data_IF_219302618665
#
_entry.id   IF_219302618665
#
_cell.length_a   1.000
_cell.length_b   1.000
_cell.length_c   1.000
_cell.angle_alpha   90.00
_cell.angle_beta   90.00
_cell.angle_gamma   90.00
#
_symmetry.space_group_name_H-M   'P 1'
#
loop_
_entity.id
_entity.type
_entity.pdbx_description
1 polymer ?
#
# COMPACT_ATOMS: atom_id res chain seq x y z
N UNK A 1 4.24 37.52 17.26
CA UNK A 1 2.91 36.91 16.94
C UNK A 1 2.88 35.09 16.74
N UNK A 2 2.46 34.52 17.40
CA UNK A 2 2.87 32.60 16.66
C UNK A 2 0.81 32.51 16.37
N UNK A 3 1.09 31.94 14.87
CA UNK A 3 0.86 31.44 14.18
C UNK A 3 0.19 29.87 14.18
N UNK A 4 -1.08 29.57 14.56
CA UNK A 4 -1.25 27.89 14.13
C UNK A 4 -2.13 27.64 13.76
N UNK A 5 -2.07 26.89 13.01
CA UNK A 5 -2.79 26.13 11.43
C UNK A 5 -3.28 25.03 12.31
N UNK A 6 -4.54 24.68 12.49
CA UNK A 6 -5.10 22.92 12.56
C UNK A 6 -6.27 22.52 11.39
N UNK A 7 -6.17 21.59 11.16
CA UNK A 7 -7.59 20.60 10.75
C UNK A 7 -7.69 19.61 11.76
N UNK A 8 -9.27 19.87 11.60
CA UNK A 8 -10.12 19.00 12.76
C UNK A 8 -11.14 18.37 11.43
N UNK A 9 -11.05 16.67 11.68
CA UNK A 9 -11.56 16.33 10.60
C UNK A 9 -12.15 15.32 11.64
N UNK A 10 -13.67 14.69 11.01
CA UNK A 10 -14.47 14.44 12.01
C UNK A 10 -15.38 13.75 10.52
N UNK A 11 -15.38 12.14 10.28
CA UNK A 11 -16.40 11.85 9.40
C UNK A 11 -16.14 10.59 9.49
N UNK A 12 -17.60 9.95 9.09
CA UNK A 12 -17.69 8.52 8.83
C UNK A 12 -17.22 8.02 7.21
N UNK A 13 -16.23 7.26 8.00
CA UNK A 13 -15.40 6.49 6.45
C UNK A 13 -15.42 4.58 6.14
N UNK A 14 -16.31 4.46 4.74
CA UNK A 14 -16.43 2.91 5.38
C UNK A 14 -16.10 2.36 3.51
N UNK A 15 -15.48 1.36 3.44
CA UNK A 15 -15.11 0.64 2.19
C UNK A 15 -16.02 -0.84 2.50
N UNK A 16 -15.96 -1.43 1.40
CA UNK A 16 -16.60 -3.04 1.27
C UNK A 16 -15.77 -3.50 0.64
N UNK A 17 -15.16 -4.94 0.92
CA UNK A 17 -14.41 -5.80 0.72
C UNK A 17 -15.27 -7.31 0.70
N UNK A 18 -14.58 -7.69 -0.67
CA UNK A 18 -14.77 -9.14 -0.86
C UNK A 18 -13.96 -10.28 -0.90
N UNK A 19 -13.47 -11.43 -0.07
CA UNK A 19 -12.53 -11.95 -0.61
C UNK A 19 -13.36 -13.74 -1.42
N UNK A 20 -12.42 -14.35 -2.14
CA UNK A 20 -12.55 -15.03 -2.55
C UNK A 20 -11.65 -16.32 -2.43
N UNK A 21 -11.68 -17.87 -2.07
CA UNK A 21 -10.82 -18.67 -1.80
C UNK A 21 -10.95 -19.74 -2.32
N UNK A 22 -10.37 -20.31 -3.25
CA UNK A 22 -11.16 -21.70 -3.60
C UNK A 22 -9.39 -22.92 -3.92
N UNK A 23 -9.66 -23.72 -3.49
CA UNK A 23 -8.56 -25.13 -3.96
C UNK A 23 -9.17 -25.94 -4.53
N UNK A 24 -8.73 -26.30 -6.04
CA UNK A 24 -8.72 -26.96 -6.83
C UNK A 24 -7.74 -28.66 -6.42
N UNK A 25 -8.66 -29.32 -6.76
CA UNK A 25 -7.33 -30.27 -6.31
C UNK A 25 -6.35 -30.54 -5.17
N UNK A 26 -5.68 -30.97 -5.05
CA UNK A 26 -4.78 -31.10 -4.25
C UNK A 26 -3.52 -29.64 -3.80
N UNK A 27 -3.28 -29.55 -5.34
CA UNK A 27 -2.08 -28.73 -5.22
C UNK A 27 -2.49 -27.07 -6.28
N UNK A 28 -3.60 -27.10 -6.07
CA UNK A 28 -3.45 -25.91 -6.93
C UNK A 28 -4.98 -24.74 -6.06
N UNK A 29 -4.64 -23.45 -5.76
CA UNK A 29 -5.87 -22.59 -4.56
C UNK A 29 -5.42 -21.67 -5.67
N UNK A 30 -6.51 -20.78 -5.83
CA UNK A 30 -7.04 -19.47 -6.74
C UNK A 30 -7.56 -18.39 -5.67
N UNK A 31 -7.36 -17.39 -5.61
CA UNK A 31 -7.86 -16.53 -4.43
C UNK A 31 -8.32 -15.10 -5.18
N UNK A 32 -9.33 -14.75 -4.93
CA UNK A 32 -9.63 -13.75 -5.99
C UNK A 32 -10.35 -12.41 -4.15
N UNK A 33 -9.73 -10.90 -4.64
CA UNK A 33 -9.88 -10.36 -3.99
C UNK A 33 -10.76 -8.53 -4.67
N UNK A 34 -11.60 -8.22 -3.89
CA UNK A 34 -12.06 -6.88 -4.72
C UNK A 34 -12.40 -5.91 -3.27
N UNK A 35 -11.65 -4.95 -3.31
CA UNK A 35 -12.21 -3.71 -2.80
C UNK A 35 -12.67 -2.99 -3.44
N UNK A 36 -13.84 -2.17 -2.80
CA UNK A 36 -14.42 -1.05 -3.25
C UNK A 36 -14.42 0.06 -2.30
N UNK A 37 -13.84 1.72 -1.92
CA UNK A 37 -14.16 2.98 -1.89
C UNK A 37 -15.26 3.50 -2.59
N UNK A 38 -16.91 3.38 -2.52
CA UNK A 38 -17.85 4.79 -2.71
C UNK A 38 -17.02 6.04 -2.70
N UNK A 39 -17.26 7.05 -3.41
CA UNK A 39 -17.45 8.31 -3.03
C UNK A 39 -17.83 8.94 -1.76
N UNK A 40 -17.05 10.05 -1.35
CA UNK A 40 -17.56 10.30 0.27
C UNK A 40 -16.86 11.20 0.98
N UNK A 41 -18.13 12.46 1.47
CA UNK A 41 -18.01 13.32 1.82
C UNK A 41 -17.29 13.19 3.60
N UNK A 42 -16.25 13.77 3.52
CA UNK A 42 -15.34 14.17 4.40
C UNK A 42 -15.48 15.55 4.94
N UNK A 43 -16.15 15.78 6.11
CA UNK A 43 -16.35 17.47 7.00
C UNK A 43 -15.48 17.25 7.47
N UNK A 44 -14.82 18.71 7.90
CA UNK A 44 -13.89 18.93 9.32
C UNK A 44 -14.22 20.78 9.02
N UNK A 45 -13.02 21.14 9.65
CA UNK A 45 -12.68 22.23 10.07
C UNK A 45 -11.54 22.50 9.99
N UNK A 46 -11.26 24.11 9.48
CA UNK A 46 -10.05 24.31 9.33
C UNK A 46 -9.89 25.59 10.64
N UNK A 47 -8.57 25.96 11.27
CA UNK A 47 -9.00 26.98 12.45
C UNK A 47 -7.58 27.32 12.06
N UNK A 48 -7.85 28.97 12.12
CA UNK A 48 -6.24 29.55 12.59
C UNK A 48 -6.36 30.85 13.21
N UNK A 49 -5.14 30.56 13.89
CA UNK A 49 -5.35 31.13 15.51
C UNK A 49 -3.99 31.90 15.58
N UNK A 50 -4.24 33.48 15.72
CA UNK A 50 -3.08 34.23 16.01
C UNK A 50 -3.03 34.32 17.65
N UNK A 51 -2.03 33.76 18.38
CA UNK A 51 -1.56 34.29 19.37
C UNK A 51 -0.56 35.37 19.75
N UNK A 52 -0.63 36.35 20.73
CA UNK A 52 0.49 36.70 21.39
C UNK A 52 1.05 36.40 22.46
N UNK A 53 1.99 36.23 22.65
CA UNK A 53 2.77 35.82 23.63
C UNK A 53 3.33 36.85 24.42
N UNK A 54 3.06 37.09 26.07
CA UNK A 54 3.61 38.20 26.52
C UNK A 54 5.22 37.87 27.41
N UNK A 55 5.73 36.59 27.40
CA UNK A 55 6.98 36.40 27.78
C UNK A 55 7.34 35.15 26.54
N UNK A 56 8.16 35.05 25.66
CA UNK A 56 8.62 34.14 25.28
C UNK A 56 9.31 32.85 25.67
N UNK A 57 9.33 33.23 27.36
CA UNK A 57 10.19 32.64 28.05
C UNK A 57 9.22 31.23 28.76
N UNK A 58 8.01 31.62 28.99
CA UNK A 58 7.06 31.05 29.73
C UNK A 58 5.16 31.02 28.86
N UNK A 59 5.47 29.99 28.39
CA UNK A 59 4.49 29.58 27.20
C UNK A 59 3.37 29.37 28.20
N UNK A 60 2.75 29.91 29.24
CA UNK A 60 2.03 29.92 30.06
C UNK A 60 0.97 30.86 29.56
N UNK A 61 0.78 31.82 29.24
CA UNK A 61 -0.35 32.53 28.96
C UNK A 61 -0.27 33.46 27.30
N UNK A 62 -1.03 32.68 26.46
CA UNK A 62 -1.54 33.48 25.76
C UNK A 62 -2.65 34.05 25.24
N UNK A 63 -2.24 34.97 24.98
CA UNK A 63 -4.03 35.98 24.54
C UNK A 63 -4.18 35.88 22.67
N UNK A 64 -5.57 35.08 22.56
CA UNK A 64 -5.75 34.81 21.30
C UNK A 64 -6.19 36.04 20.44
N UNK A 65 -5.40 36.62 19.54
CA UNK A 65 -5.70 38.21 18.89
C UNK A 65 -6.71 37.80 17.82
N UNK A 66 -6.71 36.92 16.85
CA UNK A 66 -7.76 35.75 16.33
C UNK A 66 -8.14 35.02 15.96
N UNK A 67 -9.49 34.57 15.67
CA UNK A 67 -9.47 33.49 15.56
C UNK A 67 -10.63 33.27 14.33
N UNK A 68 -10.18 32.32 13.22
CA UNK A 68 -10.93 31.97 12.41
C UNK A 68 -11.13 30.62 12.06
N UNK A 69 -12.58 30.19 12.06
CA UNK A 69 -12.74 28.82 11.65
C UNK A 69 -13.50 28.37 10.36
N UNK A 70 -13.36 27.99 9.46
CA UNK A 70 -14.28 27.60 8.46
C UNK A 70 -14.37 26.30 8.46
N UNK A 71 -15.73 26.03 7.51
CA UNK A 71 -15.95 24.47 7.35
C UNK A 71 -15.44 23.88 6.18
N UNK A 72 -14.84 22.72 5.92
CA UNK A 72 -14.48 22.39 4.70
C UNK A 72 -14.88 21.38 4.42
N UNK A 73 -14.98 21.14 3.41
CA UNK A 73 -15.60 19.39 2.55
C UNK A 73 -14.29 18.64 1.80
N UNK A 74 -13.95 17.84 1.61
CA UNK A 74 -12.94 17.34 1.14
C UNK A 74 -14.08 16.13 0.33
N UNK A 75 -14.17 15.98 -0.83
CA UNK A 75 -14.94 14.76 -1.79
C UNK A 75 -13.62 13.91 -1.65
N UNK A 76 -13.24 12.94 -0.75
CA UNK A 76 -13.15 11.43 -1.31
C UNK A 76 -13.47 10.51 -2.18
N UNK A 77 -12.83 10.64 -3.44
CA UNK A 77 -13.00 9.98 -4.83
C UNK A 77 -13.09 8.38 -4.59
N UNK A 78 -13.77 7.58 -5.31
CA UNK A 78 -14.20 6.26 -5.04
C UNK A 78 -12.87 5.56 -5.62
N UNK A 79 -12.71 4.51 -5.08
CA UNK A 79 -11.82 3.98 -5.71
C UNK A 79 -11.74 2.24 -5.73
N UNK A 80 -11.06 1.56 -6.41
CA UNK A 80 -11.57 0.22 -6.91
C UNK A 80 -10.21 -0.84 -6.67
N UNK A 81 -9.43 -1.76 -6.01
CA UNK A 81 -9.29 -2.81 -5.91
C UNK A 81 -9.24 -4.13 -6.25
N UNK A 82 -8.72 -4.72 -7.29
CA UNK A 82 -8.81 -6.19 -7.64
C UNK A 82 -7.66 -6.77 -7.86
N UNK A 83 -7.54 -7.71 -7.12
CA UNK A 83 -6.76 -9.19 -6.84
C UNK A 83 -6.94 -10.29 -7.03
N UNK A 84 -5.67 -11.25 -7.76
CA UNK A 84 -5.80 -12.55 -8.26
C UNK A 84 -4.59 -12.95 -7.51
N UNK A 85 -4.74 -14.26 -6.85
CA UNK A 85 -3.66 -15.11 -7.11
C UNK A 85 -3.76 -16.20 -7.47
N UNK A 86 -2.90 -17.01 -8.03
CA UNK A 86 -3.07 -18.68 -8.19
C UNK A 86 -1.72 -19.17 -7.47
N UNK A 87 -1.54 -19.78 -6.79
CA UNK A 87 -0.70 -20.71 -6.19
C UNK A 87 -0.46 -22.64 -6.87
N UNK A 88 0.74 -22.78 -7.31
CA UNK A 88 0.52 -24.32 -7.85
C UNK A 88 2.10 -24.70 -6.30
N UNK A 89 1.26 -25.57 -5.64
CA UNK A 89 2.33 -26.87 -5.24
C UNK A 89 2.75 -28.09 -6.21
N UNK A 90 4.05 -27.62 -6.19
CA UNK A 90 5.18 -28.26 -7.67
C UNK A 90 5.07 -29.90 -6.84
N UNK A 91 5.45 -31.00 -7.75
CA UNK A 91 5.28 -32.50 -7.12
C UNK A 91 6.80 -32.19 -6.40
N UNK A 92 6.78 -33.55 -5.35
CA UNK A 92 7.80 -33.13 -4.67
C UNK A 92 8.74 -33.38 -4.92
N UNK A 93 10.64 -32.54 -4.56
CA UNK A 93 11.55 -32.96 -5.31
C UNK A 93 12.44 -33.99 -4.54
N UNK A 94 12.63 -34.74 -5.09
CA UNK A 94 13.30 -35.68 -4.33
C UNK A 94 14.79 -35.10 -4.24
N UNK A 95 15.67 -35.36 -3.23
CA UNK A 95 16.92 -34.83 -3.07
C UNK A 95 17.60 -36.13 -2.10
N UNK A 96 18.33 -36.87 -2.48
CA UNK A 96 18.84 -37.55 -1.65
C UNK A 96 17.92 -38.25 -0.59
N UNK A 97 18.18 -37.59 0.74
CA UNK A 97 17.18 -38.02 2.06
C UNK A 97 16.23 -37.90 1.79
N UNK A 98 15.67 -36.47 1.47
CA UNK A 98 14.45 -35.27 1.54
C UNK A 98 13.52 -35.21 0.31
N UNK A 99 12.28 -34.56 0.66
CA UNK A 99 11.43 -34.55 0.01
C UNK A 99 11.41 -32.89 -0.56
N UNK A 100 11.54 -32.02 -1.09
CA UNK A 100 11.13 -30.40 -0.89
C UNK A 100 9.64 -30.25 -1.41
N UNK A 101 9.19 -29.30 -1.10
CA UNK A 101 7.24 -29.28 -1.16
C UNK A 101 7.49 -27.61 -1.78
N UNK A 102 7.88 -27.77 -2.97
CA UNK A 102 7.90 -26.39 -3.84
C UNK A 102 7.13 -25.96 -4.04
N UNK A 103 6.70 -24.37 -4.07
CA UNK A 103 5.30 -23.98 -4.44
C UNK A 103 5.31 -22.31 -5.42
N UNK A 104 5.19 -22.43 -6.43
CA UNK A 104 4.39 -21.31 -7.50
C UNK A 104 3.36 -20.48 -7.13
N UNK A 105 3.28 -19.10 -6.97
CA UNK A 105 2.59 -18.40 -6.66
C UNK A 105 2.50 -17.54 -7.76
N UNK A 106 1.63 -16.82 -8.55
CA UNK A 106 1.31 -15.97 -9.83
C UNK A 106 0.50 -15.07 -8.63
N UNK A 107 0.36 -13.91 -9.02
CA UNK A 107 -0.34 -12.59 -8.57
C UNK A 107 -0.69 -11.08 -9.90
N UNK A 108 -1.84 -11.29 -9.35
CA UNK A 108 -2.23 -9.61 -10.20
C UNK A 108 -3.12 -9.31 -9.68
N UNK A 109 -2.66 -7.59 -10.01
CA UNK A 109 -3.39 -7.02 -8.89
C UNK A 109 -4.00 -5.52 -10.07
N UNK A 110 -5.16 -4.71 -10.02
CA UNK A 110 -5.31 -3.53 -10.80
C UNK A 110 -6.32 -2.53 -9.46
N UNK A 111 -5.07 -1.40 -9.29
CA UNK A 111 -6.26 -0.38 -8.54
C UNK A 111 -6.70 0.83 -9.68
N UNK A 112 -7.77 1.25 -9.08
CA UNK A 112 -8.16 2.66 -9.73
C UNK A 112 -8.49 3.78 -8.38
N UNK A 113 -7.81 4.82 -8.62
CA UNK A 113 -8.35 6.02 -7.67
C UNK A 113 -8.33 7.13 -8.21
N UNK A 114 -10.08 7.83 -7.84
CA UNK A 114 -10.25 8.72 -8.86
C UNK A 114 -9.95 10.24 -8.22
N UNK A 115 -9.64 11.27 -8.49
CA UNK A 115 -9.22 12.54 -8.29
C UNK A 115 -9.75 13.33 -7.09
N UNK A 116 -9.10 13.66 -6.11
CA UNK A 116 -9.95 14.03 -4.83
C UNK A 116 -10.31 15.79 -5.18
N UNK A 117 -11.00 16.20 -5.08
CA UNK A 117 -11.57 17.55 -4.80
C UNK A 117 -11.77 18.05 -3.70
N UNK A 118 -11.65 19.28 -3.29
CA UNK A 118 -12.03 20.23 -2.12
C UNK A 118 -12.71 21.13 -2.74
N UNK A 119 -13.78 21.44 -1.73
CA UNK A 119 -14.74 23.00 -1.77
C UNK A 119 -13.67 23.57 -0.95
N UNK A 120 -13.07 24.12 -0.55
CA UNK A 120 -11.65 24.63 -0.10
C UNK A 120 -12.15 26.27 -0.73
N UNK A 121 -12.43 27.26 0.45
CA UNK A 121 -11.70 28.52 -0.04
C UNK A 121 -10.37 28.29 0.21
N UNK A 122 -9.56 29.52 -0.77
CA UNK A 122 -8.52 29.84 -0.90
C UNK A 122 -7.62 29.90 0.03
N UNK A 123 -7.82 28.78 1.44
CA UNK A 123 -6.81 28.77 2.28
C UNK A 123 -6.43 27.47 2.07
N UNK A 124 -6.79 26.77 1.15
CA UNK A 124 -5.94 25.10 1.39
C UNK A 124 -5.19 25.05 0.10
N UNK A 125 -4.20 24.89 -0.43
CA UNK A 125 -3.53 24.66 -1.50
C UNK A 125 -4.45 23.30 -2.56
N UNK A 126 -4.55 23.78 -3.41
CA UNK A 126 -5.27 22.47 -4.51
C UNK A 126 -4.08 21.67 -4.63
N UNK A 127 -4.09 20.66 -4.06
CA UNK A 127 -3.10 19.16 -4.46
C UNK A 127 -3.03 18.85 -5.94
N UNK A 128 -3.73 19.25 -6.64
CA UNK A 128 -4.14 19.15 -8.33
C UNK A 128 -3.72 17.82 -8.30
N UNK A 129 -5.08 17.22 -7.39
CA UNK A 129 -4.58 15.39 -7.34
C UNK A 129 -5.43 14.78 -8.87
N UNK A 130 -4.92 14.45 -9.93
CA UNK A 130 -5.84 13.67 -11.07
C UNK A 130 -6.29 12.24 -10.59
N UNK A 131 -7.00 11.79 -11.74
CA UNK A 131 -7.03 9.96 -11.41
C UNK A 131 -6.00 9.43 -11.81
N UNK A 132 -5.90 7.98 -11.22
CA UNK A 132 -4.46 7.36 -11.26
C UNK A 132 -4.84 6.01 -11.16
N UNK A 133 -4.12 5.21 -11.80
CA UNK A 133 -4.50 3.38 -11.85
C UNK A 133 -2.93 2.97 -11.91
N UNK A 134 -3.38 1.66 -11.37
CA UNK A 134 -1.75 0.89 -11.26
C UNK A 134 -2.20 -0.65 -11.28
N UNK A 135 -1.60 -1.45 -12.34
CA UNK A 135 -1.45 -2.70 -12.56
C UNK A 135 -0.63 -3.14 -12.41
N UNK A 136 -0.20 -4.36 -11.42
CA UNK A 136 0.65 -4.76 -11.18
C UNK A 136 0.98 -6.48 -11.61
N UNK A 137 1.80 -7.25 -11.72
CA UNK A 137 2.04 -8.77 -11.62
C UNK A 137 2.68 -9.15 -11.07
N UNK A 138 3.33 -10.33 -10.70
CA UNK A 138 4.23 -10.87 -9.46
C UNK A 138 3.83 -12.36 -9.45
N UNK A 139 5.09 -12.85 -9.53
CA UNK A 139 5.78 -14.07 -9.31
C UNK A 139 6.26 -14.56 -8.15
N UNK A 140 5.77 -15.52 -7.43
CA UNK A 140 7.05 -15.80 -6.04
C UNK A 140 7.31 -17.59 -6.39
N UNK A 141 8.59 -17.53 -5.60
CA UNK A 141 8.51 -19.24 -5.68
C UNK A 141 9.33 -19.16 -4.45
N UNK A 142 8.76 -20.53 -4.16
CA UNK A 142 9.18 -20.84 -2.40
C UNK A 142 9.54 -22.62 -2.81
N UNK A 143 11.18 -22.83 -2.34
CA UNK A 143 11.74 -23.82 -2.84
C UNK A 143 10.99 -25.09 -1.74
N UNK A 144 10.40 -24.52 -0.14
CA UNK A 144 10.03 -25.56 0.58
C UNK A 144 8.94 -24.54 1.11
N UNK A 145 7.87 -25.29 1.38
CA UNK A 145 6.19 -24.85 2.34
C UNK A 145 6.49 -25.13 3.39
N UNK A 146 6.91 -26.34 3.70
CA UNK A 146 7.08 -26.85 5.16
C UNK A 146 8.12 -26.40 5.74
N UNK A 147 9.05 -24.74 5.73
CA UNK A 147 9.62 -25.18 6.48
C UNK A 147 10.20 -25.00 8.13
N UNK A 148 9.15 -24.90 8.57
CA UNK A 148 9.07 -25.31 10.12
C UNK A 148 9.24 -26.83 10.66
N UNK A 149 8.36 -27.82 9.85
CA UNK A 149 9.48 -29.02 9.82
C UNK A 149 10.48 -29.87 9.91
N UNK A 150 10.91 -28.65 8.60
CA UNK A 150 12.33 -29.36 7.71
C UNK A 150 13.95 -28.40 7.94
N UNK A 151 13.71 -27.62 8.66
CA UNK A 151 14.72 -26.22 8.60
C UNK A 151 16.09 -26.65 9.43
N UNK A 152 16.35 -27.52 9.77
CA UNK A 152 16.97 -27.97 10.31
C UNK A 152 17.94 -28.42 9.05
N UNK A 153 17.35 -29.00 8.26
CA UNK A 153 17.81 -30.10 6.85
C UNK A 153 17.68 -29.28 5.35
N UNK A 154 17.34 -28.24 5.60
CA UNK A 154 17.44 -27.49 4.23
C UNK A 154 18.96 -26.28 4.41
N UNK A 155 19.43 -26.54 2.91
CA UNK A 155 20.52 -25.88 2.73
C UNK A 155 20.49 -24.34 1.70
N UNK A 156 20.83 -23.70 2.26
CA UNK A 156 21.49 -22.32 1.44
C UNK A 156 20.11 -21.97 0.51
N UNK A 157 20.40 -22.01 -0.76
CA UNK A 157 19.00 -21.49 -1.66
C UNK A 157 17.70 -21.84 -1.39
N UNK A 158 18.09 -23.14 -0.94
CA UNK A 158 16.55 -23.84 -0.41
C UNK A 158 15.41 -23.31 0.14
N UNK A 159 16.30 -22.57 1.56
CA UNK A 159 15.74 -21.30 1.93
C UNK A 159 14.99 -20.39 2.03
N UNK A 160 15.62 -19.94 0.54
CA UNK A 160 15.36 -18.53 0.00
C UNK A 160 13.98 -18.17 -0.70
N UNK A 161 13.07 -17.57 -0.46
CA UNK A 161 11.62 -17.38 -1.36
C UNK A 161 12.41 -16.03 -2.09
N UNK A 162 12.02 -16.45 -3.96
CA UNK A 162 12.29 -15.61 -4.49
C UNK A 162 10.90 -14.89 -4.90
N UNK A 163 11.42 -13.80 -5.37
CA UNK A 163 9.94 -12.87 -5.69
C UNK A 163 10.65 -11.77 -6.98
N UNK A 164 9.61 -12.01 -7.84
CA UNK A 164 9.76 -10.83 -9.28
C UNK A 164 8.66 -10.29 -9.46
N UNK A 165 8.76 -9.20 -9.99
CA UNK A 165 7.00 -8.49 -9.88
C UNK A 165 7.38 -7.34 -11.40
N UNK A 166 6.50 -6.76 -11.46
CA UNK A 166 6.39 -5.84 -12.99
C UNK A 166 5.15 -5.01 -12.29
N UNK A 167 5.26 -3.74 -12.59
CA UNK A 167 3.99 -2.42 -12.10
C UNK A 167 4.40 -1.57 -13.26
N UNK A 168 3.11 -0.94 -14.07
CA UNK A 168 3.00 0.09 -14.81
C UNK A 168 1.95 0.63 -13.55
N UNK A 169 1.90 1.84 -13.61
CA UNK A 169 0.94 3.12 -12.80
C UNK A 169 1.19 4.23 -13.37
N UNK A 170 -0.43 4.80 -13.30
CA UNK A 170 -0.29 6.69 -13.70
C UNK A 170 0.02 7.23 -12.55
N UNK A 171 0.30 8.53 -12.29
CA UNK A 171 1.24 9.20 -10.96
C UNK A 171 -0.53 10.27 -10.61
N UNK A 172 -0.59 10.21 -9.86
CA UNK A 172 -1.62 11.45 -9.06
C UNK A 172 -1.55 12.27 -9.20
N UNK A 173 -0.40 12.72 -9.66
CA UNK A 173 -0.30 14.45 -10.05
C UNK A 173 -0.01 14.85 -11.79
N UNK A 174 -0.20 15.77 -11.86
CA UNK A 174 0.34 16.34 -13.49
C UNK A 174 0.92 17.78 -13.15
N UNK A 175 2.05 17.96 -14.02
CA UNK A 175 2.29 19.12 -14.33
C UNK A 175 1.98 19.79 -15.65
N UNK A 176 1.78 20.81 -16.12
CA UNK A 176 0.85 21.88 -17.60
C UNK A 176 0.41 20.64 -17.97
N UNK A 177 -1.03 20.22 -16.85
CA UNK A 177 -1.91 18.84 -18.15
C UNK A 177 -1.28 17.53 -18.47
N UNK A 178 0.08 17.50 -18.18
CA UNK A 178 0.94 16.45 -18.45
C UNK A 178 1.04 15.54 -17.17
N UNK A 179 0.54 13.99 -17.64
CA UNK A 179 0.25 13.31 -16.45
C UNK A 179 1.81 12.81 -16.45
N UNK A 180 2.28 12.10 -15.82
CA UNK A 180 3.43 10.87 -15.93
C UNK A 180 3.22 9.70 -15.76
N UNK A 181 3.47 8.73 -15.93
CA UNK A 181 3.53 7.63 -15.86
C UNK A 181 4.49 6.81 -15.56
N UNK A 182 4.79 5.78 -14.51
CA UNK A 182 5.64 5.09 -13.89
C UNK A 182 5.83 3.88 -14.44
N UNK A 183 6.58 3.10 -14.67
CA UNK A 183 7.23 1.41 -14.88
C UNK A 183 7.91 0.85 -13.84
N UNK A 184 7.77 -0.09 -13.28
CA UNK A 184 9.33 -0.86 -12.91
C UNK A 184 9.12 -2.45 -12.39
N UNK A 185 10.61 -2.90 -12.23
CA UNK A 185 10.89 -4.22 -12.24
C UNK A 185 10.89 -4.12 -10.93
N UNK A 186 10.75 -5.11 -10.13
CA UNK A 186 11.08 -5.70 -8.96
C UNK A 186 11.54 -6.86 -8.53
N UNK A 187 12.18 -7.12 -7.53
CA UNK A 187 13.73 -8.43 -7.26
C UNK A 187 12.93 -8.22 -6.12
N UNK A 188 12.54 -9.34 -5.84
CA UNK A 188 12.53 -9.78 -3.70
C UNK A 188 13.61 -11.46 -3.89
N UNK A 189 13.96 -10.77 -2.30
CA UNK A 189 14.65 -12.16 -1.76
C UNK A 189 13.48 -11.93 -0.31
N UNK A 190 13.13 -13.11 0.12
CA UNK A 190 12.77 -13.80 2.18
C UNK A 190 13.48 -14.57 2.18
N UNK A 191 14.44 -14.83 2.94
CA UNK A 191 15.04 -15.73 4.21
C UNK A 191 13.91 -15.58 5.51
N UNK A 192 13.87 -16.81 5.59
CA UNK A 192 13.14 -17.43 6.79
C UNK A 192 14.04 -16.95 7.98
N UNK A 193 14.02 -16.43 9.11
CA UNK A 193 14.94 -16.77 10.68
C UNK A 193 13.77 -17.44 11.44
N UNK A 194 14.58 -18.73 12.03
CA UNK A 194 13.24 -18.95 12.71
C UNK A 194 14.41 -19.14 14.37
N UNK A 195 13.74 -18.81 15.34
CA UNK A 195 13.72 -18.61 16.50
C UNK A 195 12.97 -20.02 17.59
N UNK A 196 13.41 -20.47 18.69
CA UNK A 196 12.82 -21.85 19.20
C UNK A 196 11.59 -21.90 19.20
N UNK A 197 10.22 -20.88 19.14
CA UNK A 197 8.80 -20.21 19.17
C UNK A 197 8.74 -19.52 17.92
N UNK A 198 9.45 -18.56 17.66
CA UNK A 198 8.77 -17.76 16.22
C UNK A 198 9.08 -18.07 15.30
N UNK A 199 8.58 -17.90 13.70
CA UNK A 199 8.90 -17.82 12.66
C UNK A 199 8.59 -16.15 12.17
N UNK A 200 10.16 -15.84 12.08
CA UNK A 200 10.30 -14.35 11.25
C UNK A 200 11.04 -14.62 9.86
N UNK A 201 11.27 -13.48 8.97
CA UNK A 201 11.50 -13.31 7.86
C UNK A 201 12.16 -11.98 7.68
N UNK A 202 13.65 -12.26 7.04
CA UNK A 202 14.20 -10.96 6.37
C UNK A 202 14.07 -11.03 4.78
N UNK A 203 13.40 -9.76 4.57
CA UNK A 203 13.26 -9.85 3.15
C UNK A 203 14.14 -8.08 2.44
N UNK A 204 14.89 -8.73 1.26
CA UNK A 204 15.39 -7.96 0.77
C UNK A 204 14.70 -7.62 -0.69
N UNK A 205 14.42 -6.28 -0.67
CA UNK A 205 13.84 -5.78 -2.43
C UNK A 205 14.34 -4.82 -3.40
N UNK A 206 14.62 -4.61 -4.55
CA UNK A 206 15.46 -4.05 -5.34
C UNK A 206 14.36 -3.49 -6.19
N UNK A 207 14.24 -2.18 -6.90
CA UNK A 207 13.08 -1.82 -7.51
C UNK A 207 14.04 -1.02 -8.84
N UNK A 208 13.47 -1.23 -10.10
CA UNK A 208 14.28 -0.53 -10.81
C UNK A 208 13.41 -0.13 -11.35
N UNK A 209 13.23 1.40 -11.51
CA UNK A 209 11.61 2.38 -12.51
C UNK A 209 12.37 3.33 -13.31
N UNK A 210 10.98 3.47 -13.95
CA UNK A 210 10.99 4.36 -15.31
C UNK A 210 10.10 5.10 -14.89
N UNK A 211 10.50 6.86 -15.60
CA UNK A 211 8.58 7.41 -15.51
C UNK A 211 9.25 8.26 -16.59
N UNK A 212 8.23 8.60 -17.56
CA UNK A 212 7.77 9.26 -17.97
C UNK A 212 6.55 9.97 -18.91
N UNK A 213 6.77 11.24 -19.09
CA UNK A 213 5.78 11.91 -19.02
C UNK A 213 5.24 11.89 -20.81
N UNK A 214 3.36 11.93 -20.68
CA UNK A 214 2.93 11.47 -22.44
C UNK A 214 2.57 12.86 -22.47
#
# INVERSE_FOLDING_TARGET
GLNRNSMIIRSFHYELGAYFQQKFGENHLISLSAVYLPNQKISGYYQDEFYTASNINTLSTYDTLAFSRSRIHIMNSSSLQLGMSYAILLPGLKRQTRVLHPKLTLLASYSQFGSMSHDATDLVPDFGMTNFSRMSFGMQFSPETKMMENIATLKGLEKITYRVGYYSQTLPYSKNGIQYEESAVTFGLGLPILAQMSASSVNFGFTLRKRTSN
#
